data_IF_680113393606
#
_entry.id   IF_680113393606
#
_cell.length_a   1.000
_cell.length_b   1.000
_cell.length_c   1.000
_cell.angle_alpha   90.00
_cell.angle_beta   90.00
_cell.angle_gamma   90.00
#
_symmetry.space_group_name_H-M   'P 1'
#
loop_
_entity.id
_entity.type
_entity.pdbx_description
1 polymer ?
#
# COMPACT_ATOMS: atom_id res chain seq x y z
N UNK A 1 26.62 -4.89 2.95
CA UNK A 1 27.34 -6.12 2.31
C UNK A 1 26.34 -6.84 2.58
N UNK A 2 25.14 -7.50 1.71
CA UNK A 2 24.35 -8.85 1.70
C UNK A 2 25.00 -10.23 1.68
N UNK A 3 25.18 -10.92 2.73
CA UNK A 3 25.67 -12.39 2.64
C UNK A 3 24.87 -13.40 2.08
N UNK A 4 25.12 -13.60 0.74
CA UNK A 4 24.62 -14.43 0.04
C UNK A 4 24.34 -16.74 0.56
N UNK A 5 25.01 -15.91 1.99
CA UNK A 5 25.28 -17.39 2.18
C UNK A 5 24.01 -18.31 3.41
N UNK A 6 22.98 -17.13 3.83
CA UNK A 6 21.78 -17.64 4.49
C UNK A 6 21.05 -17.97 3.95
N UNK A 7 20.86 -19.66 3.73
CA UNK A 7 19.69 -20.12 3.36
C UNK A 7 18.31 -19.72 3.81
N UNK A 8 17.48 -18.95 2.91
CA UNK A 8 16.30 -18.81 3.51
C UNK A 8 15.45 -19.95 4.04
N UNK A 9 14.59 -19.67 5.27
CA UNK A 9 13.97 -21.33 5.07
C UNK A 9 12.85 -21.02 4.59
N UNK A 10 12.81 -22.54 3.74
CA UNK A 10 11.37 -22.97 3.20
C UNK A 10 10.21 -23.17 3.65
N UNK A 11 9.05 -22.15 4.06
CA UNK A 11 8.37 -22.09 4.66
C UNK A 11 6.96 -22.93 4.35
N UNK A 12 6.95 -24.16 4.73
CA UNK A 12 5.45 -25.02 4.59
C UNK A 12 3.95 -23.86 5.08
N UNK A 13 3.59 -23.13 4.21
CA UNK A 13 2.19 -22.36 4.96
C UNK A 13 1.20 -23.93 5.78
N UNK A 14 1.33 -23.90 7.03
CA UNK A 14 0.40 -24.57 7.67
C UNK A 14 -1.38 -24.03 7.34
N UNK A 15 -2.00 -25.04 6.93
CA UNK A 15 -3.59 -24.52 6.70
C UNK A 15 -4.50 -23.08 7.10
N UNK A 16 -4.03 -22.22 6.42
CA UNK A 16 -4.51 -21.40 6.23
C UNK A 16 -6.21 -21.63 6.31
N UNK A 17 -7.42 -21.59 7.23
CA UNK A 17 -8.68 -21.72 7.19
C UNK A 17 -8.88 -21.23 5.94
N UNK A 18 -9.87 -22.71 5.33
CA UNK A 18 -10.58 -22.42 3.87
C UNK A 18 -11.53 -20.69 3.67
N UNK A 19 -11.14 -19.84 3.08
CA UNK A 19 -11.74 -19.06 2.76
C UNK A 19 -12.50 -19.39 1.29
N UNK A 20 -13.72 -19.61 1.31
CA UNK A 20 -14.58 -20.01 0.29
C UNK A 20 -15.03 -18.64 -0.36
N UNK A 21 -13.98 -19.56 -1.61
CA UNK A 21 -13.75 -18.22 -2.68
C UNK A 21 -14.60 -18.75 -3.86
N UNK A 22 -15.48 -18.20 -3.72
CA UNK A 22 -16.86 -18.26 -5.14
C UNK A 22 -16.52 -16.35 -5.70
N UNK A 23 -16.11 -16.50 -7.08
CA UNK A 23 -15.70 -15.40 -8.10
C UNK A 23 -14.24 -14.43 -7.94
N UNK A 24 -13.68 -14.70 -9.10
CA UNK A 24 -12.62 -14.31 -9.11
C UNK A 24 -11.82 -13.16 -8.15
N UNK A 25 -11.63 -12.82 -7.53
CA UNK A 25 -10.94 -12.26 -6.58
C UNK A 25 -9.86 -12.57 -5.72
N UNK A 26 -8.28 -12.69 -6.35
CA UNK A 26 -7.25 -13.25 -5.04
C UNK A 26 -6.89 -11.96 -4.33
N UNK A 27 -7.82 -12.40 -3.48
CA UNK A 27 -7.55 -11.68 -2.19
C UNK A 27 -5.94 -11.04 -1.97
N UNK A 28 -5.99 -9.22 -1.95
CA UNK A 28 -4.35 -8.63 -1.88
C UNK A 28 -4.15 -8.29 -0.76
N UNK A 29 -3.07 -9.69 -0.30
CA UNK A 29 -2.54 -9.84 1.13
C UNK A 29 -0.86 -8.89 0.80
N UNK A 30 -0.74 -8.41 1.96
CA UNK A 30 0.35 -7.51 2.09
C UNK A 30 0.97 -7.81 3.48
N UNK A 31 2.20 -7.56 3.08
CA UNK A 31 2.98 -7.94 4.65
C UNK A 31 4.02 -6.97 4.87
N UNK A 32 4.24 -6.24 5.85
CA UNK A 32 5.46 -5.34 6.06
C UNK A 32 5.88 -5.82 7.99
N UNK A 33 7.04 -5.38 7.86
CA UNK A 33 7.41 -6.02 9.93
C UNK A 33 7.97 -4.76 10.19
N UNK A 34 7.49 -3.62 10.90
CA UNK A 34 8.54 -2.93 11.97
C UNK A 34 9.40 -3.27 12.28
N UNK A 35 11.09 -3.01 12.04
CA UNK A 35 11.83 -3.18 11.99
C UNK A 35 12.69 -3.18 13.08
N UNK A 36 11.51 -1.56 14.24
CA UNK A 36 12.48 -1.60 15.25
C UNK A 36 11.34 -2.46 16.39
N UNK A 37 10.59 -3.04 16.24
CA UNK A 37 9.95 -3.71 17.64
C UNK A 37 9.83 -5.44 17.25
N UNK A 38 10.13 -5.60 15.06
CA UNK A 38 9.99 -6.78 15.02
C UNK A 38 8.64 -7.36 14.70
N UNK A 39 7.58 -6.50 14.80
CA UNK A 39 5.98 -6.78 14.77
C UNK A 39 5.62 -7.01 13.09
N UNK A 40 4.89 -7.97 12.97
CA UNK A 40 4.65 -8.44 11.55
C UNK A 40 3.46 -8.23 11.51
N UNK A 41 2.82 -7.39 10.40
CA UNK A 41 1.92 -6.14 10.15
C UNK A 41 1.33 -6.86 8.80
N UNK A 42 0.22 -7.63 8.44
CA UNK A 42 -0.28 -8.62 7.18
C UNK A 42 -1.82 -7.74 7.04
N UNK A 43 -2.28 -7.13 5.71
CA UNK A 43 -3.07 -7.02 5.55
C UNK A 43 -3.78 -7.64 4.44
N UNK A 44 -4.99 -7.79 5.00
CA UNK A 44 -5.88 -8.43 4.35
C UNK A 44 -7.43 -7.96 4.15
N UNK A 45 -7.25 -7.05 2.38
CA UNK A 45 -8.31 -6.56 2.44
C UNK A 45 -8.51 -5.45 3.61
N UNK A 46 -9.50 -5.59 4.30
CA UNK A 46 -9.89 -4.69 4.85
C UNK A 46 -9.54 -4.87 6.76
N UNK A 47 -8.86 -5.62 6.72
CA UNK A 47 -8.39 -5.93 7.78
C UNK A 47 -6.69 -6.10 7.95
N UNK A 48 -6.53 -5.71 8.74
CA UNK A 48 -4.80 -5.15 9.37
C UNK A 48 -4.90 -6.67 10.67
N UNK A 49 -3.92 -7.97 10.44
CA UNK A 49 -3.47 -8.78 11.48
C UNK A 49 -2.00 -7.89 11.86
N UNK A 50 -2.11 -8.25 13.20
CA UNK A 50 -0.85 -8.27 13.78
C UNK A 50 0.14 -9.35 14.72
N UNK A 51 1.16 -9.67 14.53
CA UNK A 51 1.91 -10.42 14.89
C UNK A 51 2.84 -10.16 15.54
N UNK A 52 3.44 -10.76 16.76
CA UNK A 52 4.66 -10.49 17.70
C UNK A 52 5.88 -10.69 16.95
N UNK A 53 7.07 -10.79 16.67
CA UNK A 53 8.49 -11.05 16.22
C UNK A 53 8.69 -12.55 16.26
N UNK A 54 7.97 -13.64 17.26
CA UNK A 54 8.09 -14.70 17.50
C UNK A 54 7.00 -15.12 16.48
N UNK A 55 6.22 -14.70 16.03
CA UNK A 55 4.81 -14.71 14.83
C UNK A 55 3.78 -15.36 15.83
N UNK A 56 3.31 -15.12 17.72
CA UNK A 56 2.02 -15.32 18.22
C UNK A 56 1.27 -14.03 17.54
N UNK A 57 0.00 -14.49 17.41
CA UNK A 57 -1.04 -13.43 16.88
C UNK A 57 -1.12 -12.67 18.13
N UNK A 58 -1.39 -10.95 18.20
CA UNK A 58 -1.42 -10.10 19.04
C UNK A 58 -3.18 -9.16 18.63
N UNK A 59 -3.20 -8.80 17.71
CA UNK A 59 -4.57 -8.01 17.41
C UNK A 59 -5.12 -8.28 15.99
N UNK A 60 -6.32 -7.91 15.82
CA UNK A 60 -7.24 -7.73 14.38
C UNK A 60 -7.99 -6.12 14.38
N UNK A 61 -7.41 -5.62 13.38
CA UNK A 61 -8.12 -4.22 13.25
C UNK A 61 -8.79 -4.32 11.98
N UNK A 62 -10.10 -3.97 12.00
CA UNK A 62 -10.87 -3.64 11.09
C UNK A 62 -10.69 -1.91 10.52
N UNK A 63 -10.61 -2.25 9.00
CA UNK A 63 -11.03 -0.50 8.54
C UNK A 63 -11.90 -0.90 7.53
N UNK A 64 -12.86 0.56 7.32
CA UNK A 64 -13.47 0.94 6.46
C UNK A 64 -13.05 0.68 4.77
N UNK A 65 -11.83 0.65 4.73
CA UNK A 65 -11.15 0.77 3.34
C UNK A 65 -10.37 -0.23 3.16
N UNK A 66 -10.32 -0.61 2.03
CA UNK A 66 -9.18 -1.82 1.93
C UNK A 66 -7.58 -1.02 1.55
N UNK A 67 -6.82 -1.91 2.88
CA UNK A 67 -5.77 -2.01 3.07
C UNK A 67 -4.48 -2.56 1.24
N UNK A 68 -4.74 -2.12 0.32
CA UNK A 68 -3.74 -2.63 -0.76
C UNK A 68 -2.18 -2.67 -0.65
N UNK A 69 -1.52 -1.67 0.41
CA UNK A 69 -0.49 -1.82 0.91
C UNK A 69 -0.04 -1.38 1.98
N UNK A 70 0.76 -1.86 2.60
CA UNK A 70 1.58 -1.50 3.64
C UNK A 70 3.09 -1.09 3.83
N UNK A 71 3.76 0.05 4.68
CA UNK A 71 4.79 0.64 4.60
C UNK A 71 5.10 1.42 6.04
N UNK A 72 5.96 1.11 6.82
CA UNK A 72 6.49 1.99 7.66
C UNK A 72 7.72 2.86 7.37
N UNK A 73 7.47 4.24 8.01
CA UNK A 73 8.00 5.26 7.22
C UNK A 73 8.53 6.08 8.59
N UNK A 74 9.79 6.33 9.40
CA UNK A 74 10.24 6.82 10.58
C UNK A 74 8.80 6.54 11.42
N UNK A 75 8.65 5.08 11.78
CA UNK A 75 8.03 5.01 12.64
C UNK A 75 6.79 4.40 12.61
N UNK A 76 5.97 5.05 11.70
CA UNK A 76 4.66 5.27 11.48
C UNK A 76 4.17 4.49 10.45
N UNK A 77 3.07 3.44 10.80
CA UNK A 77 2.48 2.92 9.32
C UNK A 77 1.71 3.84 8.54
N UNK A 78 2.21 3.51 6.93
CA UNK A 78 1.49 3.81 6.20
C UNK A 78 0.49 3.32 5.41
N UNK A 79 -0.46 3.65 4.76
CA UNK A 79 -1.71 2.43 4.36
C UNK A 79 -1.91 3.08 2.74
N UNK A 80 -1.96 2.36 1.98
CA UNK A 80 -2.05 2.63 0.58
C UNK A 80 -3.70 2.44 0.52
N UNK A 81 -4.89 2.85 -0.18
CA UNK A 81 -5.60 2.35 -0.78
C UNK A 81 -6.29 2.51 -1.81
N UNK A 82 -6.92 1.60 -2.64
CA UNK A 82 -7.44 1.63 -3.83
C UNK A 82 -8.62 1.56 -4.11
N UNK A 83 -9.92 2.60 -3.94
CA UNK A 83 -10.80 2.20 -5.03
C UNK A 83 -11.31 2.51 -6.73
N UNK A 84 -11.62 1.55 -7.16
CA UNK A 84 -11.24 1.18 -8.37
C UNK A 84 -12.63 1.27 -9.39
N UNK A 85 -12.95 1.48 -10.15
CA UNK A 85 -14.14 1.27 -11.02
C UNK A 85 -15.76 1.59 -9.96
N UNK A 86 -15.29 2.93 -9.49
CA UNK A 86 -16.34 3.62 -9.03
C UNK A 86 -17.78 4.38 -9.64
N UNK A 87 -18.72 3.66 -10.36
CA UNK A 87 -19.72 4.65 -11.23
C UNK A 87 -19.46 5.80 -10.93
N UNK A 88 -19.60 6.82 -12.10
CA UNK A 88 -20.02 8.35 -12.05
C UNK A 88 -20.52 8.45 -13.15
N UNK A 89 -21.47 9.45 -13.37
CA UNK A 89 -22.14 10.40 -14.46
C UNK A 89 -21.32 10.40 -15.36
N UNK A 90 -20.16 10.14 -15.81
CA UNK A 90 -19.27 10.47 -17.22
C UNK A 90 -18.12 9.39 -16.81
N UNK A 91 -18.33 8.18 -16.47
CA UNK A 91 -18.06 6.74 -16.48
C UNK A 91 -17.44 6.00 -15.28
N UNK A 92 -16.17 5.86 -15.08
CA UNK A 92 -15.70 4.97 -13.83
C UNK A 92 -15.12 5.91 -13.35
N UNK A 93 -14.53 6.26 -11.97
CA UNK A 93 -13.29 6.37 -11.09
C UNK A 93 -12.37 5.59 -10.52
N UNK A 94 -10.98 5.88 -10.30
CA UNK A 94 -10.09 5.14 -9.76
C UNK A 94 -9.69 6.21 -8.75
N UNK A 95 -9.55 5.73 -7.26
CA UNK A 95 -9.23 6.67 -6.53
C UNK A 95 -8.11 6.08 -5.56
N UNK A 96 -7.01 6.79 -5.58
CA UNK A 96 -5.87 6.30 -4.86
C UNK A 96 -5.58 7.30 -3.60
N UNK A 97 -5.51 6.57 -1.88
CA UNK A 97 -5.44 7.40 -1.38
C UNK A 97 -4.48 6.52 -0.55
N UNK A 98 -3.41 7.24 0.48
CA UNK A 98 -2.94 7.19 1.43
C UNK A 98 -3.12 7.82 2.90
N UNK A 99 -3.47 6.90 3.97
CA UNK A 99 -3.33 6.96 4.91
C UNK A 99 -2.24 6.70 5.94
N UNK A 100 -2.52 7.69 7.09
CA UNK A 100 -0.96 8.22 7.85
C UNK A 100 -1.79 7.45 9.37
N UNK A 101 -1.19 6.29 9.93
CA UNK A 101 -2.08 5.63 11.11
C UNK A 101 -1.28 5.98 12.39
N UNK A 102 -1.94 6.31 13.39
CA UNK A 102 -1.28 6.55 14.63
C UNK A 102 -0.84 4.67 14.96
N UNK A 103 -0.44 4.82 16.37
CA UNK A 103 0.76 3.26 16.98
C UNK A 103 -0.57 2.76 17.56
N UNK A 104 -1.98 3.14 17.95
CA UNK A 104 -2.85 2.47 17.92
C UNK A 104 -3.95 2.20 17.15
N UNK A 105 -3.51 2.30 15.60
CA UNK A 105 -4.11 1.97 14.26
C UNK A 105 -4.81 3.24 14.01
N UNK A 106 -5.42 4.35 14.15
CA UNK A 106 -6.35 4.97 14.22
C UNK A 106 -5.84 6.05 13.28
N UNK A 107 -6.15 6.25 11.66
CA UNK A 107 -6.10 7.64 10.88
C UNK A 107 -5.92 8.94 11.45
N UNK A 108 -4.80 9.30 11.47
CA UNK A 108 -4.08 10.66 11.79
C UNK A 108 -4.32 11.82 10.55
N UNK A 109 -3.45 11.29 9.47
CA UNK A 109 -4.24 11.86 8.52
C UNK A 109 -4.23 11.09 7.10
N UNK A 110 -4.81 11.94 5.91
CA UNK A 110 -4.83 11.08 4.93
C UNK A 110 -5.01 12.20 3.44
N UNK A 111 -4.17 11.40 2.67
CA UNK A 111 -3.61 12.08 1.61
C UNK A 111 -4.52 11.67 0.05
N UNK A 112 -5.31 12.28 -0.77
CA UNK A 112 -5.74 11.90 -2.20
C UNK A 112 -4.88 12.06 -3.26
N UNK A 113 -3.88 10.65 -3.46
CA UNK A 113 -2.63 10.45 -4.15
C UNK A 113 -3.48 11.18 -5.78
N UNK A 114 -4.37 10.35 -6.40
CA UNK A 114 -4.75 10.43 -7.27
C UNK A 114 -6.18 10.01 -7.81
N UNK A 115 -6.96 10.69 -8.33
CA UNK A 115 -7.95 10.46 -9.00
C UNK A 115 -8.44 10.53 -10.45
N UNK A 116 -8.69 9.15 -10.98
CA UNK A 116 -8.56 9.27 -12.89
C UNK A 116 -10.34 8.95 -12.85
N UNK A 117 -10.43 9.65 -14.20
CA UNK A 117 -11.71 9.07 -14.65
C UNK A 117 -11.47 8.43 -15.79
N UNK A 118 -12.38 7.62 -16.22
CA UNK A 118 -12.17 6.36 -17.07
C UNK A 118 -13.60 6.08 -18.16
N UNK A 119 -13.45 6.03 -19.32
CA UNK A 119 -14.67 6.05 -19.93
C UNK A 119 -14.92 4.50 -19.83
N UNK A 120 -14.60 3.51 -19.87
CA UNK A 120 -14.79 1.91 -19.89
C UNK A 120 -14.01 1.81 -17.81
N UNK A 121 -14.59 0.95 -17.45
CA UNK A 121 -14.51 -0.28 -16.59
C UNK A 121 -13.00 -0.90 -16.97
N UNK A 122 -12.01 0.13 -16.19
CA UNK A 122 -10.68 -0.61 -16.15
C UNK A 122 -9.69 -0.54 -15.04
N UNK A 123 -9.38 -1.79 -14.31
CA UNK A 123 -8.86 -2.23 -12.87
C UNK A 123 -7.17 -2.77 -13.29
N UNK A 124 -5.88 -1.53 -13.08
CA UNK A 124 -4.52 -2.08 -13.46
C UNK A 124 -4.09 -2.51 -11.94
N UNK A 125 -3.18 -3.10 -11.20
CA UNK A 125 -1.98 -3.51 -10.34
C UNK A 125 -1.42 -4.42 -10.39
N UNK A 126 -0.02 -4.17 -9.77
CA UNK A 126 0.97 -4.70 -9.97
C UNK A 126 0.88 -5.52 -8.32
N UNK A 127 1.52 -7.00 -8.56
CA UNK A 127 1.53 -7.67 -7.35
C UNK A 127 2.66 -7.51 -6.21
N UNK A 128 3.80 -6.73 -7.29
CA UNK A 128 5.12 -6.09 -6.17
C UNK A 128 4.62 -4.97 -6.03
N UNK A 129 5.12 -4.32 -4.82
CA UNK A 129 4.53 -3.08 -4.77
C UNK A 129 5.89 -2.19 -3.97
N UNK A 130 6.39 -1.63 -4.46
CA UNK A 130 7.39 -0.78 -3.58
C UNK A 130 7.48 0.40 -4.00
N UNK A 131 6.25 1.31 -3.65
CA UNK A 131 6.27 2.75 -4.01
C UNK A 131 6.39 3.56 -3.37
N UNK A 132 7.18 3.68 -2.13
CA UNK A 132 8.31 4.54 -1.20
C UNK A 132 10.05 4.14 -1.61
N UNK A 133 10.32 5.45 -1.44
CA UNK A 133 12.34 5.05 -1.61
C UNK A 133 12.49 6.05 -0.62
N UNK A 134 13.09 5.62 0.35
CA UNK A 134 14.11 6.82 1.31
C UNK A 134 15.58 6.80 1.00
N UNK A 135 15.97 8.86 0.56
CA UNK A 135 17.03 8.79 0.39
C UNK A 135 17.73 9.37 1.24
N UNK A 136 18.97 9.42 1.28
CA UNK A 136 19.15 10.26 2.97
C UNK A 136 18.21 10.27 3.72
N UNK A 137 17.47 11.61 3.95
CA UNK A 137 16.44 12.12 5.25
C UNK A 137 15.23 12.40 3.95
N UNK A 138 14.90 12.10 3.09
CA UNK A 138 13.88 12.53 2.67
C UNK A 138 13.08 11.14 2.10
N UNK A 139 11.89 10.94 1.97
CA UNK A 139 10.83 9.80 1.68
C UNK A 139 10.16 10.60 0.50
N UNK A 140 10.45 9.31 -0.45
CA UNK A 140 9.91 10.09 -1.90
C UNK A 140 8.42 8.69 -1.90
N UNK A 141 7.45 9.19 -2.48
CA UNK A 141 6.61 8.19 -3.08
C UNK A 141 6.07 7.99 -4.61
N UNK A 142 6.13 7.33 -5.32
CA UNK A 142 5.78 7.32 -6.68
C UNK A 142 4.88 5.90 -7.08
N UNK A 143 3.38 6.23 -7.37
CA UNK A 143 2.55 5.20 -7.59
C UNK A 143 2.94 5.01 -9.52
N UNK A 144 2.57 3.91 -10.02
CA UNK A 144 2.70 4.11 -11.20
C UNK A 144 1.57 4.01 -12.29
N UNK A 145 1.16 4.68 -13.34
CA UNK A 145 -0.35 4.32 -13.83
C UNK A 145 -0.10 3.09 -14.84
N UNK A 146 -1.49 2.54 -14.69
CA UNK A 146 -1.31 0.82 -15.32
C UNK A 146 -2.99 1.04 -16.15
N UNK A 147 -3.76 2.03 -16.26
CA UNK A 147 -4.75 2.38 -17.23
C UNK A 147 -4.54 3.24 -17.73
N UNK A 148 -5.18 3.20 -19.33
CA UNK A 148 -5.01 4.14 -20.31
C UNK A 148 -5.76 5.13 -19.74
N UNK A 149 -4.81 6.52 -19.28
CA UNK A 149 -5.62 7.12 -18.83
C UNK A 149 -5.24 9.19 -19.27
N UNK A 150 -5.97 9.42 -20.02
CA UNK A 150 -5.71 10.61 -20.76
C UNK A 150 -4.51 12.04 -20.46
N UNK A 151 -4.47 11.77 -19.18
CA UNK A 151 -3.77 12.42 -18.52
C UNK A 151 -2.45 11.46 -17.56
N UNK A 152 -1.20 11.06 -18.42
CA UNK A 152 -0.01 10.94 -17.61
C UNK A 152 0.36 12.12 -16.80
N UNK A 153 0.34 11.68 -15.01
CA UNK A 153 0.98 12.64 -14.45
C UNK A 153 1.82 11.40 -13.68
N UNK A 154 2.52 11.66 -14.41
CA UNK A 154 4.01 10.95 -13.03
C UNK A 154 4.27 11.69 -12.20
N UNK A 155 3.83 11.54 -10.84
CA UNK A 155 3.45 12.62 -9.82
C UNK A 155 4.52 12.01 -8.94
N UNK A 156 6.03 12.37 -8.54
CA UNK A 156 6.71 12.15 -7.53
C UNK A 156 6.37 13.04 -5.77
N UNK A 157 5.91 12.46 -5.09
CA UNK A 157 6.03 12.91 -3.96
C UNK A 157 7.06 13.06 -2.74
N UNK A 158 6.80 13.39 -2.17
CA UNK A 158 7.58 13.96 -0.98
C UNK A 158 7.05 14.01 0.80
N UNK A 159 7.21 13.13 1.28
CA UNK A 159 6.33 13.22 2.54
C UNK A 159 7.43 13.83 3.55
N UNK A 160 7.11 15.33 3.95
CA UNK A 160 7.93 16.32 4.89
C UNK A 160 7.31 16.46 6.10
N UNK A 161 7.67 15.60 6.80
CA UNK A 161 7.30 15.76 8.66
C UNK A 161 6.12 15.37 8.80
N UNK A 162 5.03 15.56 9.37
CA UNK A 162 3.72 15.36 10.28
C UNK A 162 3.03 15.12 9.46
N UNK A 163 3.55 16.06 8.29
CA UNK A 163 2.23 16.31 7.15
C UNK A 163 2.19 15.81 5.73
N UNK A 164 1.34 14.41 4.94
CA UNK A 164 1.87 14.83 3.83
C UNK A 164 1.78 15.89 3.11
N UNK A 165 2.85 16.49 2.86
CA UNK A 165 3.12 17.84 2.16
C UNK A 165 3.13 17.11 0.52
N UNK A 166 2.98 18.09 -0.49
CA UNK A 166 3.14 17.71 -1.94
C UNK A 166 3.93 18.99 -2.54
N UNK A 167 5.03 17.77 -2.84
CA UNK A 167 5.80 18.91 -3.79
C UNK A 167 6.05 17.85 -4.67
N UNK A 168 5.35 18.55 -6.07
CA UNK A 168 5.07 18.22 -7.39
C UNK A 168 6.56 17.91 -7.82
N UNK A 169 7.38 17.21 -7.90
CA UNK A 169 8.36 17.65 -9.07
C UNK A 169 7.62 17.22 -10.26
N UNK A 170 7.63 17.71 -11.26
CA UNK A 170 7.46 17.18 -12.91
C UNK A 170 9.32 16.23 -13.46
N UNK A 171 9.12 15.37 -12.83
CA UNK A 171 10.58 14.46 -13.20
C UNK A 171 9.73 13.82 -14.51
N UNK A 172 10.41 14.54 -16.00
CA UNK A 172 9.93 14.35 -17.22
C UNK A 172 11.04 12.78 -17.57
N UNK A 173 11.41 11.74 -17.08
CA UNK A 173 12.02 10.63 -17.51
C UNK A 173 12.16 11.34 -19.21
N UNK A 174 13.12 11.92 -19.27
CA UNK A 174 14.20 11.78 -20.80
C UNK A 174 14.77 10.06 -21.15
N UNK A 175 13.56 9.30 -21.97
CA UNK A 175 14.52 8.47 -22.53
C UNK A 175 15.42 7.94 -23.43
#
# INVERSE_FOLDING_TARGET
RWDSSKKLPIFHFGTIPRLNYFGLSRSRTTVEINNDSGQIYIASMYKLLIYSSDFSFLEEKKFPFALTHLEFVKGELLVFSDKNGIPNDLGFMNISLLYKLSDSFTVKDSLSIRSVLLHDKSVGAYFFQHYISEIKDEVLFYKPVLTNENILKDTLFKIEGNKTQIQVTNATLKV
#
